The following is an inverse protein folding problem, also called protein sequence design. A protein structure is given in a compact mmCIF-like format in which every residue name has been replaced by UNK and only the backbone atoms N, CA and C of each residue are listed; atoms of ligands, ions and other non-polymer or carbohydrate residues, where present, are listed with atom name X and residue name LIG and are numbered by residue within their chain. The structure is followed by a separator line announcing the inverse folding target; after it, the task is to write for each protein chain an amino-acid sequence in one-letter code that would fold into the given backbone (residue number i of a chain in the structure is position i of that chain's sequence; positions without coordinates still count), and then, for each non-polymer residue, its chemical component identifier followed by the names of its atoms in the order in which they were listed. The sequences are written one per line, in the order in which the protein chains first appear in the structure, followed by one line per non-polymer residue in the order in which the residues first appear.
data_IF_137682614617
#
_entry.id   IF_137682614617
#
_cell.length_a   1.000
_cell.length_b   1.000
_cell.length_c   1.000
_cell.angle_alpha   90.00
_cell.angle_beta   90.00
_cell.angle_gamma   90.00
#
_symmetry.space_group_name_H-M   'P 1'
#
loop_
_entity.id
_entity.type
_entity.pdbx_description
1 polymer ?
#
# COMPACT_ATOMS: atom_id res chain seq x y z
N UNK A 1 7.72 8.60 16.60
CA UNK A 1 7.69 9.52 15.42
C UNK A 1 8.61 9.60 14.88
N UNK A 2 7.97 8.83 13.43
CA UNK A 2 9.61 8.21 12.53
C UNK A 2 10.05 9.00 11.81
N UNK A 3 11.55 9.67 11.85
CA UNK A 3 12.11 10.62 11.14
C UNK A 3 11.79 10.33 9.34
N UNK A 4 11.58 9.47 8.76
CA UNK A 4 11.34 9.23 7.65
C UNK A 4 10.33 9.86 7.04
N UNK A 5 9.19 10.09 7.51
CA UNK A 5 7.80 10.62 6.82
C UNK A 5 8.08 11.76 6.54
N UNK A 6 9.47 12.61 7.08
CA UNK A 6 9.45 13.95 5.94
C UNK A 6 10.23 14.06 5.21
N UNK A 7 9.83 14.23 4.39
CA UNK A 7 11.11 14.66 3.03
C UNK A 7 11.75 14.06 2.04
N UNK A 8 11.83 13.16 1.60
CA UNK A 8 12.46 12.36 0.82
C UNK A 8 11.34 12.82 -0.69
N UNK A 9 12.52 13.34 -1.61
CA UNK A 9 11.65 13.90 -2.50
C UNK A 9 10.73 12.42 -3.46
N UNK A 10 9.65 12.79 -3.96
CA UNK A 10 8.98 11.38 -4.43
C UNK A 10 9.24 10.92 -5.60
N UNK A 11 10.43 11.22 -6.34
CA UNK A 11 11.76 10.38 -7.15
C UNK A 11 12.58 11.21 -7.33
N UNK A 12 14.27 10.00 -6.42
CA UNK A 12 15.45 10.35 -6.94
C UNK A 12 15.83 10.03 -8.34
N UNK A 13 16.50 11.00 -8.94
CA UNK A 13 17.25 10.59 -10.51
C UNK A 13 18.49 10.55 -9.95
N UNK A 14 18.98 9.04 -10.32
CA UNK A 14 20.49 8.55 -9.88
C UNK A 14 21.35 8.57 -10.73
N UNK A 15 20.90 8.99 -12.35
CA UNK A 15 21.81 8.60 -13.69
C UNK A 15 21.54 10.34 -14.11
N UNK A 16 22.73 10.94 -14.83
CA UNK A 16 22.73 11.84 -15.57
C UNK A 16 22.65 13.13 -14.73
N UNK A 17 22.48 14.98 -16.35
CA UNK A 17 22.33 15.52 -15.85
C UNK A 17 20.59 16.14 -16.04
N UNK A 18 19.46 15.35 -15.19
CA UNK A 18 18.53 15.78 -15.90
C UNK A 18 18.49 17.26 -14.93
N UNK A 19 17.81 18.16 -15.77
CA UNK A 19 17.34 19.97 -15.45
C UNK A 19 16.37 19.70 -14.23
N UNK A 20 16.32 20.78 -14.06
CA UNK A 20 15.10 20.62 -12.48
C UNK A 20 13.69 21.01 -13.40
N UNK A 21 12.98 21.18 -14.54
CA UNK A 21 12.70 21.33 -15.41
C UNK A 21 12.21 19.81 -16.10
N UNK A 22 13.02 18.61 -16.28
CA UNK A 22 12.76 17.47 -16.90
C UNK A 22 12.51 16.68 -15.45
N UNK A 23 12.95 17.39 -14.18
CA UNK A 23 12.57 16.17 -12.90
C UNK A 23 11.75 16.49 -12.94
N UNK A 24 10.95 17.64 -12.95
CA UNK A 24 9.10 18.51 -12.64
C UNK A 24 8.69 17.72 -13.27
N UNK A 25 8.48 17.43 -14.70
CA UNK A 25 7.92 16.86 -16.06
C UNK A 25 7.94 15.21 -15.16
N UNK A 26 8.51 14.89 -14.98
CA UNK A 26 8.48 12.80 -14.64
C UNK A 26 7.61 13.30 -13.12
N UNK A 27 7.91 14.10 -12.13
CA UNK A 27 7.73 14.10 -11.08
C UNK A 27 5.74 14.13 -10.82
N UNK A 28 5.65 14.97 -12.13
CA UNK A 28 4.42 15.04 -12.29
C UNK A 28 3.85 13.96 -13.14
N UNK A 29 4.51 13.81 -13.89
CA UNK A 29 3.69 11.62 -14.92
C UNK A 29 3.44 11.03 -13.43
N UNK A 30 4.83 10.55 -13.26
CA UNK A 30 4.00 9.67 -12.50
C UNK A 30 3.46 9.68 -11.16
N UNK A 31 3.41 10.89 -10.61
CA UNK A 31 2.12 11.44 -9.47
C UNK A 31 0.69 11.44 -10.35
N UNK A 32 0.93 11.76 -11.49
CA UNK A 32 -0.38 11.23 -12.22
C UNK A 32 -1.15 10.38 -12.22
N UNK A 33 -0.41 9.10 -13.08
CA UNK A 33 -0.27 7.62 -12.60
C UNK A 33 -0.54 7.27 -11.44
N UNK A 34 -0.26 7.85 -10.56
CA UNK A 34 -0.29 7.37 -9.30
C UNK A 34 -1.78 7.16 -8.46
N UNK A 35 -2.36 8.63 -8.83
CA UNK A 35 -3.67 9.12 -8.73
C UNK A 35 -4.19 8.38 -9.32
N UNK A 36 -4.47 8.37 -10.28
CA UNK A 36 -5.30 7.50 -11.00
C UNK A 36 -5.89 6.26 -10.42
N UNK A 37 -4.29 5.45 -10.42
CA UNK A 37 -4.50 3.92 -9.69
C UNK A 37 -5.19 4.10 -8.70
N UNK A 38 -4.72 5.41 -7.58
CA UNK A 38 -5.16 5.02 -6.43
C UNK A 38 -6.57 5.55 -6.05
N UNK A 39 -7.01 6.17 -7.38
CA UNK A 39 -8.54 6.43 -7.17
C UNK A 39 -9.23 5.16 -7.97
N UNK A 40 -8.90 4.18 -9.06
CA UNK A 40 -9.28 2.82 -9.04
C UNK A 40 -9.37 2.03 -8.24
N UNK A 41 -8.08 2.31 -7.04
CA UNK A 41 -8.06 1.16 -6.25
C UNK A 41 -9.48 1.67 -4.99
N UNK A 42 -9.13 2.86 -4.99
CA UNK A 42 -10.42 3.50 -4.02
C UNK A 42 -11.99 2.97 -4.36
N UNK A 43 -12.00 3.07 -5.34
CA UNK A 43 -13.34 2.70 -5.88
C UNK A 43 -13.87 1.00 -6.10
N UNK A 44 -12.54 0.46 -6.35
CA UNK A 44 -12.65 -1.11 -5.98
C UNK A 44 -12.65 -1.44 -5.00
N UNK A 45 -12.21 -1.02 -3.85
CA UNK A 45 -12.08 -1.60 -2.53
C UNK A 45 -13.63 -1.44 -2.16
N UNK A 46 -14.19 -3.02 -1.59
CA UNK A 46 -15.31 -3.71 -1.16
C UNK A 46 -15.40 -2.88 0.10
N UNK A 47 -16.76 -2.10 -0.13
CA UNK A 47 -17.47 -1.68 1.08
C UNK A 47 -17.69 -2.89 1.93
N UNK A 48 -17.20 -3.39 3.02
CA UNK A 48 -17.39 -4.18 3.88
C UNK A 48 -16.32 -4.64 4.57
N UNK A 49 -16.49 -5.84 5.45
CA UNK A 49 -15.56 -6.81 6.43
C UNK A 49 -15.11 -7.93 5.33
N UNK A 50 -13.69 -7.32 5.01
CA UNK A 50 -13.43 -8.95 4.05
C UNK A 50 -13.33 -9.68 4.82
N UNK A 51 -13.41 -11.29 4.04
CA UNK A 51 -13.08 -12.42 4.28
C UNK A 51 -12.58 -12.88 5.42
N UNK A 52 -11.25 -11.88 4.95
CA UNK A 52 -10.31 -12.63 5.73
C UNK A 52 -10.04 -11.75 7.00
N UNK A 53 -10.70 -10.24 7.02
CA UNK A 53 -11.25 -9.64 8.47
C UNK A 53 -12.14 -10.56 9.04
N UNK A 54 -12.98 -11.26 8.85
CA UNK A 54 -14.27 -12.38 9.25
C UNK A 54 -13.66 -13.50 9.74
N UNK A 55 -12.90 -14.14 9.07
CA UNK A 55 -12.41 -15.46 9.51
C UNK A 55 -11.07 -14.79 11.39
N UNK A 56 -10.53 -13.34 10.85
CA UNK A 56 -9.55 -13.24 11.75
C UNK A 56 -10.22 -13.15 13.43
N UNK A 57 -11.45 -13.36 13.15
CA UNK A 57 -12.62 -13.30 14.55
C UNK A 57 -12.56 -14.82 15.14
N UNK A 58 -12.16 -15.77 14.33
CA UNK A 58 -12.58 -16.96 14.51
C UNK A 58 -10.48 -17.24 15.66
N UNK A 59 -9.45 -16.42 15.18
CA UNK A 59 -8.00 -16.70 15.77
C UNK A 59 -8.16 -15.73 17.05
N UNK A 60 -9.22 -15.05 17.38
CA UNK A 60 -8.82 -14.16 18.63
C UNK A 60 -8.88 -14.72 19.64
N UNK A 61 -9.37 -16.00 19.89
CA UNK A 61 -9.16 -17.04 20.91
C UNK A 61 -7.73 -17.68 20.79
N UNK A 62 -7.25 -18.44 22.15
CA UNK A 62 -6.05 -18.96 21.75
C UNK A 62 -6.74 -20.07 20.97
N UNK A 63 -5.98 -20.70 20.12
CA UNK A 63 -6.01 -21.86 18.80
C UNK A 63 -5.42 -23.44 20.24
N UNK A 64 -6.38 -24.12 20.00
CA UNK A 64 -6.10 -25.77 20.91
C UNK A 64 -5.44 -26.37 19.73
N UNK A 65 -4.34 -26.78 19.37
CA UNK A 65 -3.59 -27.22 18.55
C UNK A 65 -4.22 -29.18 18.90
N UNK A 66 -3.80 -30.10 17.85
CA UNK A 66 -4.38 -31.50 18.27
C UNK A 66 -5.16 -32.37 17.07
N UNK A 67 -4.96 -33.14 16.66
CA UNK A 67 -4.88 -34.18 15.39
C UNK A 67 -6.44 -33.92 15.60
N UNK A 68 -7.04 -33.86 14.38
CA UNK A 68 -8.22 -33.32 13.61
C UNK A 68 -8.73 -31.63 14.03
N UNK A 69 -7.98 -31.21 14.97
CA UNK A 69 -8.07 -29.43 15.32
C UNK A 69 -7.95 -28.34 14.29
N UNK A 70 -7.26 -28.74 13.07
CA UNK A 70 -6.53 -27.77 12.24
C UNK A 70 -7.23 -27.71 10.53
N UNK A 71 -8.69 -27.78 10.79
CA UNK A 71 -9.10 -27.84 9.39
C UNK A 71 -10.77 -26.48 9.93
N UNK A 72 -10.20 -26.06 10.60
CA UNK A 72 -11.08 -24.91 10.98
C UNK A 72 -11.28 -23.30 10.02
#
# INVERSE_FOLDING_TARGET
MNPESAGNPPVVVTTGNATPAEIAAVSAVVSGLLAEEGEARRESEPAGTTAWQRSQRALRSPLQPGPGRWNG
#
